data_IF_228760441873
#
_entry.id   IF_228760441873
#
_cell.length_a   1.000
_cell.length_b   1.000
_cell.length_c   1.000
_cell.angle_alpha   90.00
_cell.angle_beta   90.00
_cell.angle_gamma   90.00
#
_symmetry.space_group_name_H-M   'P 1'
#
loop_
_entity.id
_entity.type
_entity.pdbx_description
1 polymer ?
#
# COMPACT_ATOMS: atom_id res chain seq x y z
N UNK A 1 25.89 21.17 33.97
CA UNK A 1 24.87 21.21 33.14
C UNK A 1 25.06 19.94 32.04
N UNK A 2 24.59 18.73 32.40
CA UNK A 2 25.14 17.70 31.70
C UNK A 2 23.31 18.28 29.92
N UNK A 3 24.18 18.43 28.83
CA UNK A 3 23.30 18.46 27.81
C UNK A 3 22.82 16.98 27.69
N UNK A 4 21.20 16.84 27.97
CA UNK A 4 20.63 15.18 27.51
C UNK A 4 20.14 16.20 25.75
N UNK A 5 21.21 15.73 24.80
CA UNK A 5 20.28 15.40 23.50
C UNK A 5 19.41 14.45 23.27
N UNK A 6 18.01 14.92 23.39
CA UNK A 6 17.14 13.73 23.15
C UNK A 6 17.12 13.66 21.26
N UNK A 7 17.47 12.78 21.24
CA UNK A 7 17.33 11.59 19.89
C UNK A 7 16.13 11.59 19.81
N UNK A 8 15.45 12.34 18.68
CA UNK A 8 13.79 12.41 18.46
C UNK A 8 13.91 11.19 17.25
N UNK A 9 14.01 10.23 17.41
CA UNK A 9 13.59 8.91 16.48
C UNK A 9 12.51 10.03 15.20
N UNK A 10 13.42 10.36 14.41
CA UNK A 10 12.81 10.51 13.08
C UNK A 10 12.05 9.49 11.96
N UNK A 11 11.01 8.97 12.62
CA UNK A 11 9.80 8.33 12.30
C UNK A 11 9.42 8.56 10.92
N UNK A 12 9.48 7.85 10.18
CA UNK A 12 8.94 8.32 9.07
C UNK A 12 7.01 8.33 9.19
N UNK A 13 6.75 9.61 8.88
CA UNK A 13 5.31 9.88 8.56
C UNK A 13 4.24 9.38 7.78
N UNK A 14 3.65 8.21 8.24
CA UNK A 14 2.51 7.51 7.22
C UNK A 14 1.62 7.44 8.07
N UNK A 15 0.57 8.64 6.91
CA UNK A 15 -1.08 9.03 7.16
C UNK A 15 -1.59 7.91 6.69
N UNK A 16 -2.54 6.83 7.36
CA UNK A 16 -3.63 6.07 6.63
C UNK A 16 -4.45 6.06 7.17
N UNK A 17 -5.83 6.01 5.87
CA UNK A 17 -7.27 6.29 6.46
C UNK A 17 -7.60 4.56 5.97
N UNK A 18 -8.96 4.38 6.64
CA UNK A 18 -9.31 3.58 6.34
C UNK A 18 -10.70 3.62 6.67
N UNK A 19 -11.54 3.03 5.35
CA UNK A 19 -12.69 2.91 5.28
C UNK A 19 -13.47 1.37 4.95
N UNK A 20 -14.33 1.12 6.14
CA UNK A 20 -15.43 0.56 5.52
C UNK A 20 -16.88 0.47 5.14
N UNK A 21 -17.18 -0.51 3.66
CA UNK A 21 -18.48 -0.54 3.32
C UNK A 21 -19.53 -1.52 3.10
N UNK A 22 -20.74 -1.71 3.35
CA UNK A 22 -21.81 -2.89 3.00
C UNK A 22 -23.06 -2.30 2.19
N UNK A 23 -22.73 -2.40 1.11
CA UNK A 23 -23.99 -2.35 0.18
C UNK A 23 -24.41 -3.65 -0.66
N UNK A 24 -25.34 -3.80 -0.61
CA UNK A 24 -26.20 -5.02 -1.51
C UNK A 24 -25.68 -6.44 -1.27
N UNK A 25 -24.88 -6.58 -0.34
CA UNK A 25 -24.22 -7.82 0.31
C UNK A 25 -22.69 -7.87 -0.11
N UNK A 26 -22.21 -7.20 -1.09
CA UNK A 26 -20.76 -6.65 -1.47
C UNK A 26 -20.27 -5.82 -0.25
N UNK A 27 -18.54 -6.87 0.76
CA UNK A 27 -18.14 -6.39 1.50
C UNK A 27 -17.20 -5.75 1.40
N UNK A 28 -16.45 -3.84 1.11
CA UNK A 28 -15.47 -3.18 0.59
C UNK A 28 -14.62 -3.05 1.92
N UNK A 29 -13.57 -3.26 1.52
CA UNK A 29 -12.37 -2.06 2.56
C UNK A 29 -11.49 -1.88 1.82
N UNK A 30 -11.38 0.03 1.46
CA UNK A 30 -10.55 0.58 1.12
C UNK A 30 -9.83 1.05 2.50
N UNK A 31 -8.61 1.31 1.55
CA UNK A 31 -7.37 1.91 2.22
C UNK A 31 -6.57 2.88 1.51
N UNK A 32 -6.39 4.20 2.40
CA UNK A 32 -5.72 5.00 1.67
C UNK A 32 -4.84 5.38 2.13
N UNK A 33 -3.48 5.39 2.19
CA UNK A 33 -2.06 5.62 2.41
C UNK A 33 -1.55 6.89 1.79
N UNK A 34 -0.79 7.41 2.42
CA UNK A 34 -0.23 8.60 2.06
C UNK A 34 1.16 8.52 2.75
N UNK A 35 2.74 8.55 2.18
CA UNK A 35 3.73 7.91 2.55
C UNK A 35 4.83 9.10 1.33
N UNK A 36 5.60 9.08 2.39
CA UNK A 36 6.61 9.51 1.60
C UNK A 36 7.98 8.55 1.34
N UNK A 37 8.38 8.72 -0.23
CA UNK A 37 8.96 7.50 -0.72
C UNK A 37 10.10 8.04 -1.04
N UNK A 38 11.31 8.66 0.19
CA UNK A 38 12.83 8.73 0.11
C UNK A 38 13.40 7.58 -0.70
N UNK A 39 13.10 7.55 -1.97
CA UNK A 39 13.59 5.85 -2.68
C UNK A 39 13.83 4.77 -2.26
N UNK A 40 13.39 4.55 -1.06
CA UNK A 40 13.57 2.98 -0.37
C UNK A 40 11.95 2.31 -0.38
N UNK A 41 11.89 0.78 -0.74
CA UNK A 41 11.05 -0.37 -1.18
C UNK A 41 9.89 0.05 0.32
N UNK A 42 8.85 0.40 0.29
CA UNK A 42 7.88 0.41 1.80
C UNK A 42 7.13 -0.89 1.34
N UNK A 43 6.79 -1.87 2.02
CA UNK A 43 6.24 -2.73 2.01
C UNK A 43 4.59 -2.99 3.00
N UNK A 44 3.62 -3.10 2.65
CA UNK A 44 2.67 -3.40 3.17
C UNK A 44 2.09 -4.57 3.30
N UNK A 45 1.09 -4.63 4.04
CA UNK A 45 0.86 -6.03 4.63
C UNK A 45 -0.97 -6.30 4.79
N UNK A 46 -1.87 -6.99 4.31
CA UNK A 46 -3.22 -6.87 4.43
C UNK A 46 -3.76 -8.48 4.19
N UNK A 47 -4.67 -9.04 5.31
CA UNK A 47 -5.10 -10.28 4.92
C UNK A 47 -6.30 -10.54 4.71
N UNK A 48 -6.29 -11.15 3.55
CA UNK A 48 -7.59 -11.18 2.67
C UNK A 48 -7.81 -12.44 2.80
N UNK A 49 -9.16 -13.27 2.61
CA UNK A 49 -10.03 -14.19 2.13
C UNK A 49 -9.85 -14.50 0.36
N UNK A 50 -9.68 -15.96 0.50
CA UNK A 50 -10.11 -16.04 -0.96
C UNK A 50 -11.00 -16.00 -1.51
N UNK A 51 -10.96 -15.69 -3.02
CA UNK A 51 -12.14 -15.31 -3.78
C UNK A 51 -12.39 -13.69 -3.37
N UNK A 52 -12.06 -12.69 -2.88
CA UNK A 52 -12.07 -11.31 -2.56
C UNK A 52 -11.21 -10.78 -3.56
N UNK A 53 -11.88 -9.99 -4.48
CA UNK A 53 -11.14 -9.00 -5.35
C UNK A 53 -10.47 -7.95 -4.32
N UNK A 54 -8.76 -7.71 -4.81
CA UNK A 54 -7.81 -6.84 -4.69
C UNK A 54 -7.94 -5.52 -5.49
N UNK A 55 -8.39 -5.08 -5.43
CA UNK A 55 -7.91 -3.49 -6.05
C UNK A 55 -6.57 -2.39 -5.76
N UNK A 56 -5.36 -2.16 -5.92
CA UNK A 56 -5.25 -1.74 -5.59
C UNK A 56 -4.38 -0.53 -6.43
N UNK A 57 -4.10 0.56 -6.16
CA UNK A 57 -3.65 2.17 -6.81
C UNK A 57 -2.75 2.80 -6.30
N UNK A 58 -1.86 3.09 -6.78
CA UNK A 58 -0.98 3.49 -6.07
C UNK A 58 -0.12 5.00 -7.12
N UNK A 59 -0.61 6.25 -6.88
CA UNK A 59 -0.58 7.54 -7.24
C UNK A 59 0.46 8.27 -6.72
N UNK A 60 1.43 9.35 -7.33
CA UNK A 60 1.85 10.46 -7.03
C UNK A 60 1.67 11.57 -7.05
N UNK A 61 2.04 12.31 -5.86
CA UNK A 61 1.60 13.66 -5.76
C UNK A 61 1.47 14.23 -7.17
N UNK A 62 0.42 15.25 -6.69
CA UNK A 62 0.44 16.49 -8.31
C UNK A 62 1.28 17.31 -8.74
N UNK A 63 2.33 16.95 -9.92
CA UNK A 63 3.29 17.28 -10.50
C UNK A 63 4.65 16.53 -10.20
N UNK A 64 4.38 15.68 -9.62
CA UNK A 64 5.71 14.39 -9.79
C UNK A 64 6.10 13.81 -11.05
N UNK A 65 7.20 13.50 -11.19
CA UNK A 65 7.67 12.85 -12.40
C UNK A 65 8.03 11.35 -11.72
N UNK A 66 7.96 11.32 -11.09
CA UNK A 66 8.47 10.13 -9.88
C UNK A 66 8.04 8.64 -11.22
N UNK A 67 8.82 7.59 -11.25
CA UNK A 67 8.39 6.61 -11.83
C UNK A 67 7.95 5.67 -10.83
N UNK A 68 6.59 5.12 -10.36
CA UNK A 68 6.18 4.27 -9.54
C UNK A 68 6.11 3.36 -9.90
N UNK A 69 6.37 2.00 -9.44
CA UNK A 69 6.55 0.14 -9.43
C UNK A 69 5.76 -0.04 -8.22
N UNK A 70 4.97 -1.04 -8.39
CA UNK A 70 4.49 -1.72 -7.51
C UNK A 70 4.47 -3.26 -7.34
N UNK A 71 4.52 -4.00 -6.66
CA UNK A 71 4.67 -5.31 -6.43
C UNK A 71 3.65 -6.17 -5.58
N UNK A 72 2.73 -6.98 -6.11
CA UNK A 72 1.51 -7.59 -5.17
C UNK A 72 2.23 -9.34 -4.91
N UNK A 73 2.74 -9.94 -4.08
CA UNK A 73 2.91 -10.85 -3.40
C UNK A 73 2.25 -11.74 -2.54
N UNK A 74 1.17 -13.25 -3.11
CA UNK A 74 0.07 -13.80 -1.97
C UNK A 74 1.27 -14.17 -0.96
N UNK A 75 0.59 -14.42 0.18
CA UNK A 75 1.43 -15.67 1.01
C UNK A 75 2.36 -16.65 0.69
N UNK A 76 1.99 -17.11 -0.05
CA UNK A 76 2.72 -18.38 -0.60
C UNK A 76 3.79 -18.13 -1.59
N UNK A 77 3.76 -16.81 -1.69
CA UNK A 77 4.71 -16.44 -3.01
C UNK A 77 4.33 -16.80 -4.54
N UNK A 78 3.30 -17.90 -4.34
CA UNK A 78 2.71 -18.06 -6.09
C UNK A 78 2.27 -17.59 -6.69
N UNK A 79 1.63 -15.96 -6.48
CA UNK A 79 1.26 -15.25 -6.98
C UNK A 79 2.50 -14.06 -6.89
N UNK A 80 3.12 -13.39 -7.79
CA UNK A 80 3.70 -12.01 -7.49
C UNK A 80 4.13 -11.53 -8.73
N UNK A 81 3.69 -10.47 -8.59
CA UNK A 81 3.53 -9.81 -10.23
C UNK A 81 3.90 -7.81 -10.23
N UNK A 82 5.19 -7.79 -10.84
CA UNK A 82 5.43 -6.27 -11.28
C UNK A 82 4.27 -5.29 -12.08
N UNK A 83 4.05 -4.56 -11.52
CA UNK A 83 3.59 -3.04 -12.21
C UNK A 83 4.50 -1.94 -12.08
N UNK A 84 4.63 -0.93 -13.25
CA UNK A 84 4.95 0.52 -13.30
C UNK A 84 4.24 1.26 -14.14
N UNK A 85 4.35 2.30 -13.72
CA UNK A 85 3.67 3.61 -14.06
C UNK A 85 4.32 5.08 -14.12
N UNK A 86 3.90 6.20 -14.58
CA UNK A 86 4.71 7.41 -14.67
C UNK A 86 3.88 8.05 -13.68
N UNK A 87 2.75 8.13 -13.56
CA UNK A 87 1.69 8.83 -12.64
C UNK A 87 0.65 8.39 -11.75
N UNK A 88 0.31 6.83 -11.96
CA UNK A 88 -0.44 6.34 -11.22
C UNK A 88 -0.23 4.47 -12.13
N UNK A 89 -0.32 3.50 -11.16
CA UNK A 89 -0.23 2.14 -11.28
C UNK A 89 -1.47 1.42 -10.72
N UNK A 90 -2.02 1.03 -11.65
CA UNK A 90 -3.31 -0.04 -10.91
C UNK A 90 -3.77 -1.67 -10.83
N UNK A 91 -3.53 -1.92 -10.03
CA UNK A 91 -3.64 -3.72 -10.10
C UNK A 91 -4.91 -4.09 -9.86
N UNK A 92 -5.57 -4.95 -10.37
CA UNK A 92 -6.93 -5.54 -9.74
C UNK A 92 -6.53 -7.39 -9.74
N UNK A 93 -6.62 -8.11 -8.75
CA UNK A 93 -6.28 -9.48 -8.55
C UNK A 93 -7.16 -10.02 -7.80
N UNK A 94 -7.81 -10.94 -7.97
CA UNK A 94 -8.67 -12.01 -7.43
C UNK A 94 -7.65 -13.03 -6.71
N UNK A 95 -8.04 -12.96 -5.22
CA UNK A 95 -7.46 -13.63 -4.16
C UNK A 95 -7.26 -14.83 -4.19
N UNK A 96 -6.50 -15.35 -4.71
CA UNK A 96 -6.48 -16.97 -4.75
C UNK A 96 -6.01 -18.03 -3.50
N UNK A 97 -5.42 -17.02 -2.64
CA UNK A 97 -5.29 -18.29 -1.69
C UNK A 97 -5.54 -17.00 0.09
N UNK A 98 -6.10 -17.63 0.87
CA UNK A 98 -6.27 -17.06 2.24
C UNK A 98 -4.55 -16.62 2.92
N UNK A 99 -4.91 -15.13 3.42
CA UNK A 99 -3.50 -14.60 4.02
C UNK A 99 -3.04 -13.72 4.09
#
# INVERSE_FOLDING_TARGET
>A
MRLAFYLLPLLPQIDAFTMASSIGGEYEVSRNIMMKLESRMTCLYETLQQHMILHLTLGSAPGSTTLLSMRLTSPSGAFSEWMSGQYDVDMVHNVTENG
#
